data_IF_075988920688
#
_entry.id   IF_075988920688
#
_cell.length_a   1.000
_cell.length_b   1.000
_cell.length_c   1.000
_cell.angle_alpha   90.00
_cell.angle_beta   90.00
_cell.angle_gamma   90.00
#
_symmetry.space_group_name_H-M   'P 1'
#
loop_
_entity.id
_entity.type
_entity.pdbx_description
1 polymer ?
#
# COMPACT_ATOMS: atom_id res chain seq x y z
N UNK A 1 19.49 -7.56 7.39
CA UNK A 1 19.62 -6.43 6.58
C UNK A 1 18.80 -5.44 6.08
N UNK A 2 19.10 -4.58 5.52
CA UNK A 2 18.54 -2.88 4.84
C UNK A 2 17.75 -3.54 3.71
N UNK A 3 16.54 -3.10 3.60
CA UNK A 3 15.93 -3.28 2.60
C UNK A 3 15.65 -2.11 1.70
N UNK A 4 16.02 -2.00 0.18
CA UNK A 4 16.28 -1.35 -0.40
C UNK A 4 14.80 -0.42 -0.55
N UNK A 5 13.85 -0.68 -0.65
CA UNK A 5 12.21 -0.17 -0.58
C UNK A 5 11.68 -1.26 0.03
N UNK A 6 10.21 -0.70 0.14
CA UNK A 6 8.89 -1.33 0.40
C UNK A 6 9.06 -2.42 -0.14
N UNK A 7 9.28 -2.66 -1.38
CA UNK A 7 8.24 -3.98 -2.10
C UNK A 7 9.44 -4.93 -1.78
N UNK A 8 10.62 -5.16 -1.37
CA UNK A 8 11.58 -5.97 -0.84
C UNK A 8 11.61 -6.04 0.64
N UNK A 9 10.81 -5.40 1.30
CA UNK A 9 10.86 -5.35 2.68
C UNK A 9 9.20 -6.17 2.99
N UNK A 10 8.57 -6.15 1.83
CA UNK A 10 7.39 -6.64 2.13
C UNK A 10 6.94 -8.26 1.14
N UNK A 11 8.11 -8.29 0.51
CA UNK A 11 8.49 -9.59 0.48
C UNK A 11 9.30 -10.84 1.24
N UNK A 12 9.93 -9.97 2.25
CA UNK A 12 10.86 -10.58 3.11
C UNK A 12 10.06 -10.94 4.81
N UNK A 13 9.07 -9.19 4.96
CA UNK A 13 8.53 -9.51 6.59
C UNK A 13 6.60 -9.81 5.72
N UNK A 14 5.77 -10.20 6.83
CA UNK A 14 4.46 -10.20 7.07
C UNK A 14 4.09 -9.14 7.89
N UNK A 15 3.31 -8.69 6.91
CA UNK A 15 2.35 -7.89 7.13
C UNK A 15 1.14 -8.79 8.70
N UNK A 16 0.39 -7.76 10.00
CA UNK A 16 0.24 -8.24 10.71
C UNK A 16 1.12 -9.14 11.61
N UNK A 17 2.28 -9.60 11.45
CA UNK A 17 2.78 -10.23 12.46
C UNK A 17 4.37 -9.29 12.65
N UNK A 18 5.06 -8.95 11.51
CA UNK A 18 6.39 -8.48 11.65
C UNK A 18 6.24 -6.77 11.69
N UNK A 19 5.46 -6.30 10.95
CA UNK A 19 4.83 -4.77 10.99
C UNK A 19 3.15 -4.37 10.77
N UNK A 20 2.34 -3.26 10.62
CA UNK A 20 1.53 -3.20 10.53
C UNK A 20 1.54 -1.39 9.53
N UNK A 21 0.31 -1.17 8.79
CA UNK A 21 -0.14 -0.40 8.32
C UNK A 21 -1.00 0.08 9.27
N UNK A 22 -1.01 1.92 9.41
CA UNK A 22 -1.99 2.69 10.31
C UNK A 22 -2.29 3.91 9.16
N UNK A 23 -3.28 3.90 8.22
CA UNK A 23 -3.55 4.93 7.83
C UNK A 23 -5.35 5.58 7.91
N UNK A 24 -5.04 6.83 7.94
CA UNK A 24 -6.25 7.47 7.41
C UNK A 24 -5.77 8.60 6.48
N UNK A 25 -6.91 9.01 5.43
CA UNK A 25 -6.76 9.85 4.39
C UNK A 25 -7.50 11.11 4.80
N UNK A 26 -6.55 12.20 4.60
CA UNK A 26 -7.37 13.50 4.78
C UNK A 26 -8.53 13.48 3.94
N UNK A 27 -9.23 14.46 3.90
CA UNK A 27 -10.26 14.92 2.87
C UNK A 27 -9.95 16.97 2.58
N UNK A 28 -10.29 17.03 1.67
CA UNK A 28 -10.52 18.24 0.86
C UNK A 28 -8.20 18.72 0.85
N UNK A 29 -8.40 19.74 1.09
CA UNK A 29 -6.45 20.38 1.90
C UNK A 29 -6.57 20.38 2.97
N UNK A 30 -5.50 19.14 3.52
CA UNK A 30 -5.15 18.30 4.73
C UNK A 30 -3.63 18.66 5.37
N UNK A 31 -3.66 19.07 6.61
CA UNK A 31 -1.94 18.47 7.00
C UNK A 31 -2.39 16.69 7.07
N UNK A 32 -0.72 16.54 7.06
CA UNK A 32 -0.64 14.86 7.48
C UNK A 32 0.49 15.08 8.45
N UNK A 33 -0.06 14.12 9.31
CA UNK A 33 1.11 13.60 10.35
C UNK A 33 1.32 12.32 10.11
N UNK A 34 3.08 11.69 9.83
CA UNK A 34 3.31 10.77 9.37
C UNK A 34 4.49 10.23 10.54
N UNK A 35 4.45 8.96 10.43
CA UNK A 35 5.68 8.25 11.58
C UNK A 35 5.74 7.29 9.77
N UNK A 36 6.96 6.90 9.50
CA UNK A 36 7.63 6.19 8.81
C UNK A 36 8.21 5.44 9.42
N UNK A 37 8.74 5.32 10.69
CA UNK A 37 9.34 4.57 11.51
C UNK A 37 8.25 4.71 13.05
N UNK A 38 7.14 4.12 12.82
CA UNK A 38 6.32 4.06 14.07
C UNK A 38 6.29 2.65 14.78
N UNK A 39 5.97 2.44 15.77
CA UNK A 39 5.78 0.95 16.84
C UNK A 39 6.87 0.99 17.45
N UNK A 40 7.48 -0.11 17.17
CA UNK A 40 8.86 -0.10 18.17
C UNK A 40 9.94 -0.13 16.90
N UNK A 41 9.76 0.68 16.22
CA UNK A 41 10.91 1.14 15.03
C UNK A 41 11.56 2.80 15.93
N UNK A 42 10.77 3.46 16.24
CA UNK A 42 11.03 4.91 16.58
C UNK A 42 10.52 4.95 17.75
N UNK A 43 10.10 4.23 18.58
CA UNK A 43 8.82 4.67 19.49
C UNK A 43 9.36 5.94 20.38
N UNK A 44 8.20 6.88 20.64
CA UNK A 44 6.97 7.09 20.43
C UNK A 44 6.32 7.71 19.46
N UNK A 45 7.21 7.50 18.29
CA UNK A 45 6.66 8.41 16.64
C UNK A 45 5.54 8.27 16.26
N UNK A 46 4.35 7.08 16.58
CA UNK A 46 3.69 6.64 16.32
C UNK A 46 2.17 7.34 16.93
N UNK A 47 2.66 7.72 18.24
CA UNK A 47 1.81 8.07 19.48
C UNK A 47 1.83 9.63 19.24
N UNK A 48 3.07 10.19 18.69
CA UNK A 48 3.53 11.85 18.40
C UNK A 48 2.49 12.17 17.12
N UNK A 49 2.33 11.40 15.71
CA UNK A 49 1.73 11.55 14.88
C UNK A 49 0.41 11.93 15.14
N UNK A 50 0.27 10.60 15.32
CA UNK A 50 -1.44 10.35 16.07
C UNK A 50 -2.18 11.17 16.82
N UNK A 51 -1.45 11.78 17.75
CA UNK A 51 -2.26 12.51 18.98
C UNK A 51 -1.83 13.91 17.57
N UNK A 52 -1.05 14.42 17.38
CA UNK A 52 -0.97 15.60 16.69
C UNK A 52 -2.33 15.68 14.93
N UNK A 53 -2.59 14.81 14.51
CA UNK A 53 -3.22 14.53 13.76
C UNK A 53 -5.16 14.79 14.27
N UNK A 54 -5.21 13.64 15.49
CA UNK A 54 -6.53 13.83 16.18
C UNK A 54 -7.21 12.85 15.08
N UNK A 55 -8.36 13.87 14.46
CA UNK A 55 -9.10 13.20 13.69
C UNK A 55 -8.85 13.37 12.12
N UNK A 56 -7.77 14.46 12.07
CA UNK A 56 -7.18 14.76 10.78
C UNK A 56 -6.08 13.71 10.17
N UNK A 57 -5.83 13.84 8.71
CA UNK A 57 -4.65 12.75 7.97
C UNK A 57 -3.62 12.04 9.18
N UNK A 58 -3.30 10.87 9.21
CA UNK A 58 -2.63 10.48 9.68
C UNK A 58 -2.11 9.23 8.86
N UNK A 59 -0.77 9.23 8.94
CA UNK A 59 -0.37 7.47 8.54
C UNK A 59 0.98 7.16 9.51
N UNK A 60 0.86 5.75 10.29
CA UNK A 60 1.97 5.04 10.21
C UNK A 60 2.63 3.56 9.94
N UNK A 61 3.90 3.74 9.61
CA UNK A 61 4.54 2.32 9.32
C UNK A 61 4.92 1.69 10.97
N UNK A 62 4.35 0.94 11.19
CA UNK A 62 4.33 0.16 12.81
C UNK A 62 5.21 -1.07 12.81
N UNK A 63 6.56 -1.37 13.30
CA UNK A 63 7.12 -2.35 13.49
C UNK A 63 6.58 -2.87 15.16
N UNK A 64 6.41 -4.28 14.61
CA UNK A 64 5.59 -5.29 15.54
C UNK A 64 6.19 -5.37 17.05
N UNK A 65 7.82 -5.92 16.72
CA UNK A 65 8.60 -6.48 17.15
C UNK A 65 9.79 -5.56 18.01
N UNK A 66 10.62 -5.47 18.95
CA UNK A 66 12.05 -4.84 19.44
C UNK A 66 12.78 -5.21 18.12
N UNK A 67 12.77 -6.30 17.41
CA UNK A 67 14.41 -6.52 16.57
C UNK A 67 13.57 -5.84 15.20
N UNK A 68 13.27 -4.53 15.25
CA UNK A 68 12.97 -4.06 13.45
C UNK A 68 13.81 -3.03 12.91
N UNK A 69 15.46 -3.29 13.10
CA UNK A 69 16.55 -2.12 12.67
C UNK A 69 15.93 -2.37 10.97
N UNK A 70 15.57 -4.02 10.63
CA UNK A 70 15.65 -4.06 9.18
C UNK A 70 14.46 -3.46 8.67
N UNK A 71 13.32 -3.11 9.75
CA UNK A 71 11.83 -2.22 8.63
C UNK A 71 12.11 -0.86 8.91
N UNK A 72 13.30 -0.05 9.61
CA UNK A 72 14.02 1.02 9.03
C UNK A 72 14.33 1.28 7.60
N UNK A 73 13.24 1.90 6.62
CA UNK A 73 13.42 2.44 4.93
C UNK A 73 14.03 3.24 5.53
N UNK A 74 15.10 3.92 4.35
CA UNK A 74 16.20 5.12 4.67
C UNK A 74 14.61 6.05 4.28
N UNK A 75 14.06 7.48 4.50
CA UNK A 75 13.09 8.35 4.22
C UNK A 75 13.15 8.53 2.83
N UNK A 76 14.12 8.63 1.96
CA UNK A 76 14.37 8.78 0.50
C UNK A 76 14.06 7.58 -0.08
N UNK A 77 14.26 6.50 0.30
CA UNK A 77 13.96 5.20 -0.35
C UNK A 77 12.55 4.48 0.17
N UNK A 78 11.81 5.34 1.25
CA UNK A 78 10.83 5.11 1.33
C UNK A 78 9.51 5.13 0.37
N UNK A 79 8.94 3.89 0.42
CA UNK A 79 8.11 4.16 -1.01
C UNK A 79 6.45 3.04 -0.90
N UNK A 80 6.18 2.93 0.92
CA UNK A 80 5.05 2.08 1.02
C UNK A 80 3.97 2.69 0.28
N UNK A 81 3.13 2.49 -0.06
CA UNK A 81 2.16 3.28 -1.06
C UNK A 81 1.90 4.04 -0.90
N UNK A 82 0.66 3.94 0.71
CA UNK A 82 -0.42 4.45 1.74
C UNK A 82 0.11 5.85 1.49
N UNK A 83 0.98 5.46 2.43
CA UNK A 83 2.45 6.84 2.59
C UNK A 83 2.95 7.40 1.34
N UNK A 84 2.70 6.93 0.18
CA UNK A 84 3.28 7.75 -0.87
C UNK A 84 1.98 8.36 -1.41
N UNK A 85 0.62 8.18 -1.26
CA UNK A 85 -0.47 8.60 -1.54
C UNK A 85 -0.95 9.65 -0.73
N UNK A 86 -0.90 9.38 0.33
CA UNK A 86 -1.02 10.40 1.90
C UNK A 86 -0.76 11.53 1.79
N UNK A 87 1.00 11.57 1.47
CA UNK A 87 1.76 12.31 1.88
C UNK A 87 1.57 13.26 0.59
N UNK A 88 2.08 12.70 -1.38
CA UNK A 88 1.52 13.66 -2.48
C UNK A 88 0.20 14.09 -2.11
N UNK A 89 -0.86 13.56 -1.66
CA UNK A 89 -2.23 14.82 -1.54
C UNK A 89 -2.24 15.36 -0.68
N UNK A 90 -1.36 15.41 0.42
CA UNK A 90 -1.24 16.56 1.52
C UNK A 90 -1.08 18.17 1.34
N UNK A 91 -1.68 18.66 1.91
CA UNK A 91 -0.88 20.35 1.49
C UNK A 91 -0.03 20.74 2.33
N UNK A 92 0.17 19.59 3.88
CA UNK A 92 1.49 20.05 4.40
C UNK A 92 1.86 18.49 5.01
N UNK A 93 2.91 18.44 5.46
CA UNK A 93 3.05 17.31 6.51
C UNK A 93 4.54 17.13 7.01
N UNK A 94 4.21 17.11 8.12
CA UNK A 94 4.82 16.01 9.12
C UNK A 94 5.53 15.37 9.59
N UNK A 95 6.58 15.47 9.15
CA UNK A 95 6.99 13.64 9.41
C UNK A 95 7.94 13.46 10.85
N UNK A 96 7.71 12.09 11.35
CA UNK A 96 8.07 12.15 13.03
C UNK A 96 8.58 10.46 12.97
N UNK A 97 10.47 11.50 13.55
CA UNK A 97 11.10 10.53 13.54
C UNK A 97 11.46 10.07 14.86
N UNK A 98 12.73 9.22 15.35
CA UNK A 98 13.42 9.13 16.92
C UNK A 98 14.68 8.75 16.26
N UNK A 99 15.58 9.67 16.54
CA UNK A 99 17.62 9.43 16.81
C UNK A 99 17.92 9.20 17.91
N UNK A 100 19.06 8.23 17.53
CA UNK A 100 19.81 8.13 18.78
C UNK A 100 20.05 9.90 19.33
N UNK A 101 21.11 9.57 20.69
CA UNK A 101 21.48 11.07 21.52
C UNK A 101 22.43 11.32 20.84
N UNK A 102 23.03 12.53 20.10
CA UNK A 102 23.88 12.79 19.45
C UNK A 102 25.17 13.35 20.24
N UNK A 103 24.59 13.78 21.69
CA UNK A 103 24.97 14.00 23.19
C UNK A 103 24.29 13.28 23.86
N UNK A 104 25.02 12.70 25.26
CA UNK A 104 24.65 11.99 25.79
C UNK A 104 23.63 12.64 26.75
N UNK A 105 22.57 11.99 27.15
CA UNK A 105 20.96 12.52 27.81
C UNK A 105 20.43 13.99 27.19
N UNK A 106 20.85 14.36 25.79
CA UNK A 106 20.30 15.46 25.04
C UNK A 106 18.58 15.22 25.17
N UNK A 107 18.20 16.75 25.40
CA UNK A 107 16.53 16.62 24.92
C UNK A 107 16.45 17.60 24.00
N UNK A 108 16.63 17.49 22.95
CA UNK A 108 16.69 18.11 21.28
C UNK A 108 15.15 17.78 20.58
N UNK A 109 14.75 18.45 19.82
CA UNK A 109 14.00 18.17 18.73
C UNK A 109 14.71 18.57 17.52
N UNK A 110 15.32 17.52 16.48
CA UNK A 110 16.09 18.19 15.45
C UNK A 110 14.71 18.64 14.26
N UNK A 111 14.81 19.75 13.86
CA UNK A 111 13.80 20.07 12.91
C UNK A 111 14.57 20.54 11.62
N UNK A 112 13.71 19.78 10.21
CA UNK A 112 14.48 20.21 8.77
C UNK A 112 13.61 20.37 7.79
N UNK A 113 13.69 19.55 6.48
CA UNK A 113 12.58 19.89 5.13
C UNK A 113 12.56 21.10 4.50
N UNK A 114 11.95 21.02 3.84
CA UNK A 114 11.54 21.86 2.95
C UNK A 114 10.54 23.34 2.94
N UNK A 115 9.87 22.54 3.90
CA UNK A 115 8.74 24.02 4.09
C UNK A 115 9.36 25.00 5.61
N UNK A 116 10.38 25.54 4.72
CA UNK A 116 10.84 26.68 5.71
C UNK A 116 10.00 27.94 6.68
N UNK A 117 8.61 27.64 6.68
CA UNK A 117 7.20 28.16 7.32
C UNK A 117 7.02 27.84 8.52
N UNK A 118 6.46 26.83 7.80
CA UNK A 118 6.30 25.83 8.99
C UNK A 118 7.22 25.50 9.66
N UNK A 119 8.84 25.13 9.57
CA UNK A 119 9.64 24.82 10.16
C UNK A 119 9.86 25.79 11.31
N UNK A 120 10.15 26.87 10.82
CA UNK A 120 10.18 28.09 12.12
C UNK A 120 9.57 28.26 12.79
N UNK A 121 7.75 28.32 12.57
CA UNK A 121 6.74 28.11 13.57
C UNK A 121 6.88 26.96 14.28
N UNK A 122 7.35 25.81 14.18
CA UNK A 122 7.63 24.42 15.11
C UNK A 122 9.02 24.83 16.18
N UNK A 123 10.10 25.70 15.50
CA UNK A 123 10.90 26.14 16.43
C UNK A 123 10.36 27.02 17.28
N UNK A 124 9.49 28.23 17.14
CA UNK A 124 8.72 29.01 17.52
C UNK A 124 8.11 28.66 18.90
N UNK A 125 7.34 27.54 18.66
CA UNK A 125 6.11 27.19 19.16
C UNK A 125 7.01 26.10 20.47
N UNK A 126 7.43 25.53 19.92
CA UNK A 126 8.42 24.36 20.88
C UNK A 126 9.61 25.10 21.64
N UNK A 127 9.93 26.32 21.47
CA UNK A 127 10.99 26.57 22.06
C UNK A 127 10.20 27.69 23.04
N UNK A 128 8.71 28.12 23.19
CA UNK A 128 7.95 28.57 23.93
C UNK A 128 7.38 27.92 24.95
N UNK A 129 7.12 26.75 24.12
CA UNK A 129 6.57 25.63 25.17
C UNK A 129 7.78 24.90 26.39
N UNK A 130 9.16 25.45 26.31
CA UNK A 130 10.24 25.47 26.85
C UNK A 130 10.80 23.68 26.51
N UNK A 131 11.03 23.49 25.03
CA UNK A 131 11.70 22.68 24.64
C UNK A 131 12.74 23.36 23.71
N UNK A 132 13.60 22.10 23.72
CA UNK A 132 15.12 22.85 22.82
C UNK A 132 14.81 22.19 21.27
N UNK A 133 15.26 23.11 20.52
CA UNK A 133 15.27 22.49 19.12
C UNK A 133 16.71 23.23 18.86
N UNK A 134 17.06 22.12 17.45
CA UNK A 134 17.94 22.87 16.78
C UNK A 134 18.09 21.91 15.14
N UNK A 135 18.60 22.35 14.42
CA UNK A 135 19.15 22.03 12.89
C UNK A 135 19.59 20.51 12.99
N UNK A 136 19.07 19.83 12.36
CA UNK A 136 19.20 18.16 11.50
C UNK A 136 20.93 18.26 11.38
N UNK A 137 21.90 17.43 11.88
CA UNK A 137 22.88 16.84 11.30
C UNK A 137 22.82 16.55 10.08
N UNK A 138 23.80 16.65 8.78
CA UNK A 138 23.71 15.97 7.76
C UNK A 138 22.84 15.11 7.32
N UNK A 139 23.54 13.76 8.63
CA UNK A 139 23.29 12.05 8.43
C UNK A 139 22.32 12.22 8.30
N UNK A 140 20.84 12.98 8.89
CA UNK A 140 20.01 12.44 9.05
C UNK A 140 18.38 13.98 8.47
N UNK A 141 19.52 14.59 7.93
CA UNK A 141 18.50 15.92 7.56
C UNK A 141 17.59 15.64 6.83
N UNK A 142 16.36 16.06 6.64
CA UNK A 142 15.75 16.02 6.23
C UNK A 142 14.90 16.87 4.27
N UNK A 143 16.43 17.56 4.41
CA UNK A 143 16.42 18.24 3.35
C UNK A 143 16.09 17.80 1.62
N UNK A 144 16.73 16.38 1.70
CA UNK A 144 16.71 15.98 0.77
C UNK A 144 15.14 16.02 -0.12
N UNK A 145 14.94 16.19 -1.58
CA UNK A 145 13.66 16.37 -2.36
C UNK A 145 13.01 14.88 -2.49
N UNK A 146 13.92 13.83 -2.09
CA UNK A 146 13.35 12.29 -1.93
C UNK A 146 12.68 11.99 -0.97
N UNK A 147 13.72 12.77 0.09
CA UNK A 147 13.15 12.29 1.34
C UNK A 147 11.23 12.73 1.26
N UNK A 148 10.29 11.46 2.02
CA UNK A 148 9.37 11.20 1.91
C UNK A 148 8.12 12.53 2.59
N UNK A 149 9.28 13.42 3.54
CA UNK A 149 8.46 14.56 4.21
C UNK A 149 8.46 15.57 3.04
N UNK A 150 9.07 15.63 2.08
CA UNK A 150 8.97 16.62 0.86
C UNK A 150 8.69 16.26 -0.48
N UNK A 151 7.81 15.27 -0.17
CA UNK A 151 6.35 14.28 -1.32
C UNK A 151 5.62 14.89 -1.32
N UNK A 152 5.11 15.93 -0.75
CA UNK A 152 4.14 16.59 -0.59
C UNK A 152 3.17 17.37 -1.94
N UNK A 153 2.24 17.76 -1.85
CA UNK A 153 1.73 18.66 -3.23
C UNK A 153 2.74 19.88 -3.51
N UNK A 154 3.15 20.78 -2.39
CA UNK A 154 3.92 22.00 -2.21
C UNK A 154 5.40 21.23 -2.82
N UNK A 155 5.90 20.17 -2.40
CA UNK A 155 7.07 19.52 -2.40
C UNK A 155 7.92 20.55 -1.38
N UNK A 156 7.47 20.09 -0.02
CA UNK A 156 7.87 21.26 0.72
C UNK A 156 6.88 20.61 2.41
N UNK A 157 7.89 20.00 2.88
CA UNK A 157 7.53 19.60 4.44
C UNK A 157 8.29 19.44 5.31
N UNK A 158 8.12 19.04 6.69
CA UNK A 158 8.72 19.07 7.75
C UNK A 158 9.13 17.42 8.04
N UNK A 159 10.41 17.20 8.41
CA UNK A 159 10.78 16.33 9.73
C UNK A 159 11.10 16.63 10.46
N UNK A 160 10.63 16.02 11.64
CA UNK A 160 11.41 15.74 13.10
C UNK A 160 11.77 15.31 13.61
N UNK A 161 13.06 15.16 13.90
CA UNK A 161 13.75 14.04 14.78
C UNK A 161 13.92 14.12 16.30
N UNK A 162 13.25 13.33 16.92
CA UNK A 162 13.52 13.16 18.21
C UNK A 162 14.43 12.44 18.77
N UNK A 163 14.98 13.12 19.41
CA UNK A 163 16.58 12.54 20.71
C UNK A 163 15.85 11.89 21.61
N UNK A 164 16.89 10.24 21.72
CA UNK A 164 16.22 9.27 22.26
C UNK A 164 15.93 9.79 23.94
N UNK A 165 16.85 10.30 24.74
CA UNK A 165 16.60 11.17 26.18
C UNK A 165 15.52 12.29 26.32
N UNK A 166 14.93 12.60 24.99
CA UNK A 166 13.36 13.33 24.81
C UNK A 166 12.38 12.72 24.59
N UNK A 167 12.45 11.61 23.76
CA UNK A 167 11.60 10.81 23.18
C UNK A 167 10.70 9.91 25.01
N UNK A 168 12.16 9.49 25.65
CA UNK A 168 11.85 8.96 27.35
C UNK A 168 11.47 9.63 28.35
N UNK A 169 11.69 11.42 28.21
CA UNK A 169 11.02 11.76 29.14
C UNK A 169 9.34 11.59 28.98
N UNK A 170 9.20 11.77 27.65
CA UNK A 170 7.46 11.87 27.70
C UNK A 170 6.48 10.46 28.64
N UNK A 171 7.02 9.46 28.75
CA UNK A 171 6.62 8.23 29.79
C UNK A 171 7.95 8.04 31.47
N UNK A 172 6.83 7.58 31.89
CA UNK A 172 6.98 7.38 33.27
C UNK A 172 8.79 6.17 33.24
N UNK A 173 9.51 6.39 33.71
CA UNK A 173 10.95 5.67 34.08
C UNK A 173 11.87 5.53 32.87
N UNK A 174 10.49 6.55 31.36
CA UNK A 174 11.53 6.77 30.42
C UNK A 174 11.43 5.22 29.52
N UNK A 175 10.16 4.41 29.98
CA UNK A 175 9.89 3.14 29.13
C UNK A 175 9.43 3.32 28.04
N UNK A 176 9.96 3.32 26.47
CA UNK A 176 9.63 3.20 25.42
C UNK A 176 9.55 1.32 24.96
N UNK A 177 9.28 0.72 25.52
CA UNK A 177 8.92 -0.61 25.02
C UNK A 177 7.02 -0.51 24.90
N UNK A 178 6.95 -1.25 23.27
CA UNK A 178 5.78 -1.37 22.90
C UNK A 178 4.59 -1.54 23.91
N UNK A 179 4.79 -2.20 24.95
CA UNK A 179 3.80 -2.47 25.80
C UNK A 179 3.21 -0.75 26.48
N UNK A 180 4.78 -0.56 26.89
CA UNK A 180 4.13 0.76 27.67
C UNK A 180 3.95 1.91 26.78
N UNK A 181 4.20 2.55 25.40
CA UNK A 181 3.51 3.63 24.82
C UNK A 181 2.56 3.36 24.49
N UNK A 182 2.24 2.22 24.07
CA UNK A 182 0.55 1.84 23.67
C UNK A 182 -0.83 2.09 24.62
N UNK A 183 -0.18 2.31 25.75
CA UNK A 183 -1.08 2.60 26.79
C UNK A 183 -1.20 4.38 26.69
N UNK A 184 -2.48 4.97 26.91
CA UNK A 184 -2.43 6.57 26.96
C UNK A 184 -1.94 6.80 28.39
N UNK A 185 -2.18 6.17 29.44
CA UNK A 185 -2.55 6.43 30.84
C UNK A 185 -0.81 6.74 31.42
N UNK A 186 0.48 5.84 30.39
CA UNK A 186 1.69 6.01 30.78
C UNK A 186 2.46 7.57 30.28
N UNK A 187 1.65 7.99 29.42
CA UNK A 187 2.25 9.86 29.01
C UNK A 187 2.02 10.56 29.59
N UNK A 188 3.08 11.11 30.39
CA UNK A 188 3.41 12.39 31.25
C UNK A 188 2.64 13.51 30.59
N UNK A 189 2.56 14.62 31.47
CA UNK A 189 2.10 16.18 30.93
C UNK A 189 3.32 16.47 30.05
N UNK A 190 4.48 16.12 29.86
CA UNK A 190 5.23 16.95 29.27
C UNK A 190 5.72 16.16 27.66
N UNK A 191 4.67 14.81 27.79
CA UNK A 191 4.05 14.32 26.18
C UNK A 191 3.12 15.81 25.26
N UNK A 192 2.05 15.67 26.15
CA UNK A 192 1.13 16.32 25.48
C UNK A 192 1.27 18.47 25.19
N UNK A 193 2.16 18.42 26.90
CA UNK A 193 2.76 20.10 26.08
C UNK A 193 3.94 20.26 24.84
N UNK A 194 4.36 19.14 24.35
CA UNK A 194 5.16 19.20 23.42
C UNK A 194 4.60 18.59 22.44
N UNK A 195 3.20 18.12 22.39
CA UNK A 195 2.47 17.41 21.23
C UNK A 195 1.57 18.62 20.89
N UNK A 196 1.20 19.25 21.77
CA UNK A 196 0.24 20.82 21.97
C UNK A 196 0.85 22.21 20.84
N UNK A 197 2.26 22.26 21.90
CA UNK A 197 3.11 22.98 20.36
C UNK A 197 3.14 22.32 19.24
N UNK A 198 3.59 21.45 18.82
CA UNK A 198 2.79 21.13 17.13
C UNK A 198 2.42 21.09 16.48
N UNK A 199 1.04 20.91 17.58
CA UNK A 199 -0.68 21.49 17.14
C UNK A 199 -0.83 22.98 16.73
N UNK A 200 -0.41 23.59 17.72
CA UNK A 200 -0.30 25.15 18.16
C UNK A 200 0.20 25.60 16.53
N UNK A 201 1.88 25.25 16.56
CA UNK A 201 2.38 25.58 15.13
C UNK A 201 1.93 25.34 14.13
N UNK A 202 1.53 24.04 14.02
CA UNK A 202 0.69 23.40 12.48
C UNK A 202 -0.39 24.34 12.81
N UNK A 203 -1.73 24.76 13.13
CA UNK A 203 -2.64 25.53 13.34
C UNK A 203 -2.20 27.17 12.91
N UNK A 204 -1.27 27.36 12.84
CA UNK A 204 -0.48 29.34 12.51
C UNK A 204 -0.13 29.00 10.98
N UNK A 205 -0.68 27.56 10.53
CA UNK A 205 -0.31 27.47 8.46
C UNK A 205 -1.64 27.47 8.05
N UNK A 206 -1.81 28.35 7.04
CA UNK A 206 -3.16 27.77 6.86
C UNK A 206 -2.94 26.96 5.41
N UNK A 207 -3.74 26.09 5.64
CA UNK A 207 -3.97 25.27 4.39
C UNK A 207 -4.71 25.33 3.45
N UNK A 208 -4.54 25.84 2.48
CA UNK A 208 -4.97 26.77 1.10
C UNK A 208 -6.13 26.40 0.98
N UNK A 209 -7.21 26.96 0.63
CA UNK A 209 -8.61 26.63 0.64
C UNK A 209 -8.88 27.01 -0.69
N UNK A 210 -7.75 26.78 -1.53
CA UNK A 210 -7.79 26.89 -3.14
C UNK A 210 -9.37 26.40 -3.64
N UNK A 211 -10.49 27.31 -3.82
CA UNK A 211 -11.78 27.13 -4.58
C UNK A 211 -11.15 26.75 -5.84
N UNK A 212 -10.96 25.47 -6.64
CA UNK A 212 -11.58 25.28 -7.43
C UNK A 212 -12.33 22.94 -7.59
N UNK A 213 -13.23 22.80 -7.39
CA UNK A 213 -13.78 22.30 -7.02
C UNK A 213 -13.80 20.62 -8.19
N UNK A 214 -12.65 20.62 -8.46
CA UNK A 214 -12.02 19.92 -9.41
C UNK A 214 -11.61 18.57 -8.67
N UNK A 215 -13.15 17.33 -8.91
CA UNK A 215 -13.02 16.07 -8.44
C UNK A 215 -11.16 15.53 -8.79
N UNK A 216 -10.61 14.67 -7.67
CA UNK A 216 -9.25 14.33 -8.02
C UNK A 216 -9.37 13.45 -9.22
N UNK A 217 -8.16 14.46 -10.01
CA UNK A 217 -7.76 13.63 -11.37
C UNK A 217 -6.66 12.61 -10.61
N UNK A 218 -6.10 11.88 -10.43
CA UNK A 218 -5.46 10.37 -10.65
C UNK A 218 -4.39 10.56 -11.55
N UNK A 219 -3.45 11.72 -11.62
CA UNK A 219 -2.16 11.85 -12.88
C UNK A 219 -1.09 10.64 -11.67
N UNK A 220 -0.95 9.24 -12.05
CA UNK A 220 0.25 9.06 -11.90
C UNK A 220 1.49 9.66 -12.59
N UNK A 221 2.56 9.70 -12.35
CA UNK A 221 3.83 10.05 -13.64
C UNK A 221 3.69 9.05 -14.19
N UNK A 222 3.28 9.55 -15.55
CA UNK A 222 3.38 8.69 -16.85
C UNK A 222 5.03 8.43 -17.35
N UNK A 223 5.01 7.18 -17.18
CA UNK A 223 6.14 6.34 -17.47
C UNK A 223 6.09 6.49 -19.30
N UNK A 224 7.19 6.54 -20.17
CA UNK A 224 6.90 7.07 -20.94
C UNK A 224 6.57 5.54 -22.30
N UNK A 225 4.72 6.25 -22.13
CA UNK A 225 3.85 5.72 -23.02
C UNK A 225 3.61 5.91 -23.98
N UNK A 226 4.15 4.87 -25.25
CA UNK A 226 3.93 5.14 -26.62
C UNK A 226 2.33 4.76 -26.83
N UNK A 227 1.63 5.93 -27.49
CA UNK A 227 0.20 6.31 -27.55
C UNK A 227 -1.24 5.22 -28.05
N UNK A 228 -0.67 3.97 -28.31
CA UNK A 228 -1.35 2.99 -28.72
C UNK A 228 -1.61 1.42 -27.74
N UNK A 229 -1.38 2.00 -26.73
CA UNK A 229 -0.90 0.57 -26.01
C UNK A 229 -2.95 0.84 -24.70
N UNK A 230 -4.28 -0.23 -25.10
CA UNK A 230 -4.89 -0.26 -23.47
C UNK A 230 -4.63 -0.63 -22.32
N UNK A 231 -5.10 -0.39 -21.14
CA UNK A 231 -5.26 -0.46 -19.70
C UNK A 231 -6.33 -1.42 -19.22
N UNK A 232 -5.94 -2.36 -18.68
CA UNK A 232 -7.03 -3.45 -18.47
C UNK A 232 -6.88 -3.61 -17.22
N UNK A 233 -7.90 -3.89 -16.09
CA UNK A 233 -8.14 -4.81 -14.52
C UNK A 233 -7.87 -5.88 -14.67
N UNK A 234 -7.12 -5.84 -13.88
CA UNK A 234 -6.13 -7.45 -13.19
C UNK A 234 -7.40 -7.93 -12.78
N UNK A 235 -7.29 -9.73 -13.11
CA UNK A 235 -8.12 -10.92 -12.74
C UNK A 235 -7.48 -11.92 -11.99
N UNK A 236 -7.72 -12.46 -10.81
CA UNK A 236 -8.99 -11.57 -9.78
C UNK A 236 -8.47 -10.03 -9.65
N UNK A 237 -9.94 -9.36 -9.01
CA UNK A 237 -9.92 -8.25 -9.21
C UNK A 237 -9.24 -7.60 -7.78
N UNK A 238 -7.74 -6.96 -7.87
CA UNK A 238 -7.03 -6.60 -7.03
C UNK A 238 -7.14 -4.98 -6.40
N UNK A 239 -6.83 -4.23 -5.78
CA UNK A 239 -6.27 -3.35 -5.59
C UNK A 239 -4.99 -3.46 -5.42
N UNK A 240 -3.93 -2.86 -6.09
CA UNK A 240 -2.63 -2.76 -6.18
C UNK A 240 -2.12 -2.24 -5.24
N UNK A 241 -0.61 -2.75 -4.74
CA UNK A 241 -0.03 -1.44 -3.67
C UNK A 241 -0.09 -0.27 -3.97
N UNK A 242 -0.58 0.49 -4.86
CA UNK A 242 -0.84 2.13 -4.54
C UNK A 242 -2.13 2.06 -4.48
N UNK A 243 -2.85 1.38 -3.99
CA UNK A 243 -4.75 2.14 -3.68
C UNK A 243 -5.52 2.23 -5.15
N UNK A 244 -4.44 1.71 -5.80
CA UNK A 244 -5.36 2.12 -7.49
C UNK A 244 -6.30 0.44 -7.63
N UNK A 245 -6.56 0.25 -8.49
CA UNK A 245 -7.16 -0.51 -9.40
C UNK A 245 -5.75 -1.59 -9.86
N UNK A 246 -5.65 -2.64 -9.41
CA UNK A 246 -4.68 -3.03 -10.40
C UNK A 246 -5.00 -3.59 -11.84
N UNK A 247 -3.62 -3.29 -12.79
CA UNK A 247 -4.13 -3.02 -14.10
C UNK A 247 -2.67 -3.61 -14.66
N UNK A 248 -3.03 -4.11 -15.85
CA UNK A 248 -1.89 -4.34 -16.75
C UNK A 248 -1.97 -3.97 -18.02
N UNK A 249 -1.01 -3.05 -18.70
CA UNK A 249 -0.86 -3.01 -20.15
C UNK A 249 -0.81 -3.56 -21.27
N UNK A 250 0.06 -4.81 -20.59
CA UNK A 250 0.52 -5.76 -21.16
C UNK A 250 -0.53 -6.60 -22.03
N UNK A 251 -0.79 -6.65 -23.35
CA UNK A 251 -1.92 -7.07 -23.43
C UNK A 251 -1.88 -9.00 -24.24
N UNK A 252 -1.03 -9.43 -23.47
CA UNK A 252 -0.78 -10.35 -22.72
C UNK A 252 -1.27 -11.11 -21.99
N UNK A 253 -1.02 -10.60 -20.76
CA UNK A 253 -1.87 -10.54 -19.24
C UNK A 253 -3.20 -10.17 -19.61
N UNK A 254 -3.78 -9.32 -19.89
CA UNK A 254 -4.71 -9.04 -20.65
C UNK A 254 -5.86 -10.17 -20.91
N UNK A 255 -4.94 -11.10 -22.12
CA UNK A 255 -5.57 -11.89 -22.64
C UNK A 255 -6.22 -12.99 -21.59
N UNK A 256 -4.80 -13.23 -20.89
CA UNK A 256 -4.97 -14.28 -19.79
C UNK A 256 -6.21 -14.05 -18.57
N UNK A 257 -6.43 -12.72 -17.94
CA UNK A 257 -7.25 -12.50 -17.29
C UNK A 257 -8.48 -12.86 -17.92
N UNK A 258 -9.01 -12.32 -19.06
CA UNK A 258 -10.40 -12.21 -19.33
C UNK A 258 -10.65 -13.34 -19.79
N UNK A 259 -9.67 -14.83 -20.32
CA UNK A 259 -9.89 -16.30 -20.63
C UNK A 259 -10.19 -16.24 -19.08
N UNK A 260 -9.47 -16.18 -17.90
CA UNK A 260 -9.94 -16.53 -16.88
C UNK A 260 -10.68 -16.25 -16.21
N UNK A 261 -11.37 -14.99 -16.48
CA UNK A 261 -12.71 -14.35 -16.24
C UNK A 261 -14.07 -15.10 -16.71
N UNK A 262 -13.31 -15.49 -18.08
CA UNK A 262 -14.73 -16.17 -18.50
C UNK A 262 -15.12 -17.60 -18.39
N UNK A 263 -13.94 -18.26 -18.03
CA UNK A 263 -13.71 -19.72 -17.36
C UNK A 263 -14.40 -19.87 -16.34
N UNK A 264 -14.26 -18.78 -15.33
CA UNK A 264 -14.84 -18.51 -13.99
C UNK A 264 -15.59 -18.23 -13.82
N UNK A 265 -16.79 -18.23 -14.97
CA UNK A 265 -18.25 -17.34 -15.04
C UNK A 265 -19.23 -18.69 -15.59
N UNK A 266 -20.03 -19.30 -14.82
CA UNK A 266 -21.00 -19.95 -15.11
C UNK A 266 -22.16 -19.05 -16.21
N UNK A 267 -22.84 -19.35 -16.84
CA UNK A 267 -24.12 -18.25 -17.51
C UNK A 267 -25.10 -18.20 -16.38
N UNK A 268 -25.63 -17.04 -16.90
CA UNK A 268 -26.41 -16.18 -16.03
C UNK A 268 -25.75 -15.50 -14.93
N UNK A 269 -24.80 -15.48 -14.54
CA UNK A 269 -24.02 -14.89 -13.69
C UNK A 269 -23.98 -13.41 -13.53
N UNK A 270 -24.01 -13.20 -14.73
CA UNK A 270 -23.78 -11.37 -15.46
C UNK A 270 -25.00 -11.14 -15.98
N UNK A 271 -25.22 -10.17 -14.51
CA UNK A 271 -26.73 -9.28 -14.74
C UNK A 271 -27.20 -8.58 -16.25
N UNK A 272 -26.19 -8.48 -17.05
CA UNK A 272 -27.11 -8.10 -18.05
C UNK A 272 -25.71 -9.09 -19.03
N UNK A 273 -25.19 -9.70 -19.08
CA UNK A 273 -24.71 -10.73 -19.55
C UNK A 273 -24.91 -12.32 -19.84
N UNK A 274 -26.42 -12.42 -19.61
CA UNK A 274 -26.59 -14.14 -19.28
C UNK A 274 -26.30 -14.80 -19.83
N UNK A 275 -25.72 -14.66 -21.49
CA UNK A 275 -24.81 -16.52 -22.20
C UNK A 275 -23.30 -15.83 -21.96
N UNK A 276 -22.75 -15.14 -21.36
CA UNK A 276 -21.65 -15.03 -21.05
C UNK A 276 -20.96 -16.11 -19.77
N UNK A 277 -20.61 -16.66 -19.94
CA UNK A 277 -19.40 -17.94 -19.16
C UNK A 277 -19.22 -19.40 -19.80
N UNK A 278 -19.01 -20.12 -18.93
CA UNK A 278 -18.40 -21.59 -19.32
C UNK A 278 -19.63 -22.63 -18.90
N UNK A 279 -20.60 -23.41 -19.46
CA UNK A 279 -21.57 -24.12 -18.87
C UNK A 279 -20.33 -25.14 -18.18
N UNK A 280 -19.78 -25.41 -17.36
CA UNK A 280 -19.41 -26.58 -16.91
C UNK A 280 -19.94 -27.30 -15.11
N UNK A 281 -21.39 -26.63 -15.01
CA UNK A 281 -21.79 -27.01 -13.63
C UNK A 281 -22.90 -28.16 -14.49
N UNK A 282 -22.67 -28.42 -15.56
CA UNK A 282 -23.76 -29.92 -16.04
C UNK A 282 -22.87 -30.63 -15.99
N UNK A 283 -21.53 -30.30 -16.37
CA UNK A 283 -20.28 -31.54 -16.56
C UNK A 283 -20.30 -32.45 -14.91
N UNK A 284 -20.37 -31.86 -13.85
CA UNK A 284 -19.91 -31.97 -12.61
C UNK A 284 -20.73 -33.49 -12.14
N UNK A 285 -21.66 -33.77 -12.66
CA UNK A 285 -22.30 -34.67 -12.10
C UNK A 285 -22.34 -35.92 -13.29
N UNK A 286 -21.72 -35.90 -14.24
CA UNK A 286 -21.25 -37.21 -15.16
C UNK A 286 -20.86 -38.14 -14.79
N UNK A 287 -21.10 -39.24 -15.02
CA UNK A 287 -21.19 -41.05 -14.19
C UNK A 287 -19.67 -41.46 -14.94
N UNK A 288 -19.10 -40.71 -16.12
CA UNK A 288 -18.02 -40.79 -16.57
C UNK A 288 -17.15 -39.98 -17.15
N UNK A 289 -15.98 -40.11 -16.24
CA UNK A 289 -14.82 -39.16 -16.21
C UNK A 289 -14.74 -38.42 -17.54
N UNK A 290 -14.28 -39.40 -18.16
CA UNK A 290 -13.27 -39.27 -19.40
C UNK A 290 -14.91 -38.21 -20.22
N UNK A 291 -15.86 -38.42 -20.40
CA UNK A 291 -16.84 -37.74 -21.21
C UNK A 291 -16.90 -36.64 -20.65
N UNK A 292 -17.03 -36.38 -19.06
CA UNK A 292 -17.06 -35.09 -18.86
C UNK A 292 -15.26 -34.50 -19.15
N UNK A 293 -14.74 -34.68 -19.03
CA UNK A 293 -13.44 -33.90 -19.24
C UNK A 293 -13.55 -33.49 -20.91
N UNK A 294 -14.39 -34.37 -22.05
CA UNK A 294 -14.53 -34.07 -23.28
C UNK A 294 -15.37 -32.92 -23.32
N UNK A 295 -16.58 -32.84 -22.91
CA UNK A 295 -17.14 -31.32 -22.24
C UNK A 295 -16.77 -30.46 -21.86
N UNK A 296 -16.31 -30.51 -20.92
CA UNK A 296 -15.58 -29.37 -20.46
C UNK A 296 -14.64 -29.12 -21.44
N UNK A 297 -14.00 -29.38 -22.34
CA UNK A 297 -12.78 -29.12 -23.14
C UNK A 297 -13.67 -28.19 -23.68
N UNK A 298 -14.54 -28.98 -25.00
CA UNK A 298 -15.90 -28.71 -26.07
C UNK A 298 -16.38 -27.51 -25.44
N UNK A 299 -16.70 -27.04 -24.10
CA UNK A 299 -17.48 -26.10 -23.71
C UNK A 299 -16.16 -24.73 -23.42
N UNK A 300 -15.21 -25.00 -22.85
CA UNK A 300 -14.11 -23.83 -22.99
C UNK A 300 -13.90 -23.47 -24.72
N UNK A 301 -13.93 -24.30 -25.42
CA UNK A 301 -12.94 -24.10 -26.26
C UNK A 301 -14.39 -23.55 -26.96
N UNK A 302 -15.65 -23.87 -27.48
CA UNK A 302 -16.37 -23.13 -27.77
C UNK A 302 -16.85 -21.71 -27.71
N UNK A 303 -16.54 -21.17 -25.66
CA UNK A 303 -16.83 -19.75 -24.85
C UNK A 303 -15.93 -19.31 -25.21
N UNK A 304 -14.72 -19.56 -25.43
CA UNK A 304 -13.37 -19.13 -26.00
C UNK A 304 -13.16 -18.14 -27.20
N UNK A 305 -13.80 -19.11 -28.23
CA UNK A 305 -14.01 -18.65 -29.48
C UNK A 305 -15.16 -17.52 -29.77
N UNK A 306 -16.30 -17.93 -29.10
CA UNK A 306 -17.31 -16.96 -28.82
C UNK A 306 -17.09 -15.60 -28.49
N UNK A 307 -16.45 -15.38 -27.50
CA UNK A 307 -15.83 -14.04 -26.59
C UNK A 307 -14.97 -13.46 -26.66
N UNK A 308 -14.06 -14.65 -26.85
CA UNK A 308 -12.64 -14.03 -27.07
C UNK A 308 -11.45 -14.43 -28.27
N UNK A 309 -12.38 -13.77 -29.82
CA UNK A 309 -11.43 -14.61 -30.72
C UNK A 309 -10.19 -13.78 -31.39
N UNK A 310 -9.77 -13.39 -30.36
CA UNK A 310 -8.46 -13.14 -30.62
C UNK A 310 -7.14 -14.15 -29.72
N UNK A 311 -7.95 -15.16 -28.90
CA UNK A 311 -7.65 -16.06 -28.48
C UNK A 311 -7.33 -17.09 -29.13
N UNK A 312 -6.10 -18.20 -29.14
CA UNK A 312 -6.18 -19.47 -29.86
C UNK A 312 -5.52 -20.29 -28.65
N UNK A 313 -6.74 -21.37 -28.23
CA UNK A 313 -6.73 -22.15 -27.60
C UNK A 313 -5.83 -23.25 -27.92
N UNK A 314 -4.33 -23.73 -27.03
CA UNK A 314 -3.47 -24.58 -27.67
C UNK A 314 -3.60 -25.96 -26.94
N UNK A 315 -3.88 -25.91 -25.71
CA UNK A 315 -4.29 -26.88 -24.78
C UNK A 315 -5.36 -26.86 -23.58
N UNK A 316 -6.09 -27.93 -23.44
CA UNK A 316 -7.13 -27.80 -21.71
C UNK A 316 -6.53 -29.00 -21.35
N UNK A 317 -6.05 -29.29 -20.01
CA UNK A 317 -6.34 -30.16 -18.93
C UNK A 317 -7.34 -29.83 -17.92
N UNK A 318 -7.65 -30.99 -17.56
CA UNK A 318 -8.96 -30.85 -15.96
C UNK A 318 -7.82 -32.16 -15.00
N UNK A 319 -7.93 -31.38 -13.98
CA UNK A 319 -7.75 -32.27 -12.76
C UNK A 319 -8.68 -32.64 -11.61
N UNK A 320 -8.97 -34.02 -11.64
CA UNK A 320 -9.69 -33.99 -10.70
C UNK A 320 -9.26 -34.14 -9.07
N UNK A 321 -9.52 -33.05 -8.00
CA UNK A 321 -9.06 -32.96 -6.84
C UNK A 321 -10.06 -33.72 -5.79
N UNK A 322 -9.97 -35.27 -5.65
CA UNK A 322 -11.18 -35.59 -5.14
C UNK A 322 -11.10 -35.37 -3.73
N UNK A 323 -10.32 -35.21 -3.08
CA UNK A 323 -10.70 -34.85 -1.22
C UNK A 323 -11.03 -33.32 -0.98
N UNK A 324 -11.18 -32.51 -2.49
CA UNK A 324 -12.37 -31.19 -2.24
C UNK A 324 -13.72 -31.82 -2.83
N UNK A 325 -13.89 -32.34 -4.12
CA UNK A 325 -14.82 -32.39 -4.73
C UNK A 325 -14.57 -31.51 -6.23
N UNK A 326 -13.38 -31.49 -6.13
CA UNK A 326 -13.01 -30.31 -7.51
C UNK A 326 -12.90 -30.89 -8.62
N UNK A 327 -12.68 -30.00 -9.86
CA UNK A 327 -12.25 -30.16 -11.33
C UNK A 327 -11.59 -28.66 -11.50
N UNK A 328 -9.91 -28.90 -11.51
CA UNK A 328 -9.13 -27.78 -11.97
C UNK A 328 -8.55 -27.66 -13.34
N UNK A 329 -9.73 -26.81 -14.42
CA UNK A 329 -9.45 -26.26 -15.69
C UNK A 329 -7.99 -25.88 -15.93
N UNK A 330 -7.42 -26.58 -16.35
CA UNK A 330 -6.20 -25.68 -16.98
C UNK A 330 -5.99 -25.50 -18.27
N UNK A 331 -5.84 -23.59 -18.82
CA UNK A 331 -6.27 -23.46 -20.23
C UNK A 331 -4.92 -23.18 -20.84
N UNK A 332 -4.66 -23.20 -21.56
CA UNK A 332 -3.46 -22.95 -22.49
C UNK A 332 -3.92 -22.03 -23.22
N UNK A 333 -3.60 -20.31 -23.56
CA UNK A 333 -4.03 -19.96 -24.55
C UNK A 333 -2.99 -18.71 -25.29
N UNK A 334 -2.80 -18.55 -26.53
CA UNK A 334 -1.99 -17.87 -27.14
C UNK A 334 -2.90 -16.54 -27.93
N UNK A 335 -2.12 -15.78 -28.21
CA UNK A 335 -2.76 -14.72 -29.11
C UNK A 335 -2.95 -15.04 -30.81
N UNK A 336 -3.76 -14.80 -31.48
CA UNK A 336 -3.99 -15.28 -32.81
C UNK A 336 -3.28 -14.38 -34.03
N UNK A 337 -2.81 -13.07 -33.29
CA UNK A 337 -1.94 -12.47 -34.44
C UNK A 337 -0.96 -11.94 -33.69
N UNK A 338 -0.08 -13.30 -33.21
CA UNK A 338 1.06 -13.65 -32.90
C UNK A 338 1.99 -14.86 -33.55
N UNK A 339 2.05 -15.15 -34.67
CA UNK A 339 2.61 -16.20 -35.10
C UNK A 339 4.07 -16.93 -34.54
N UNK A 340 3.70 -18.15 -34.08
CA UNK A 340 5.11 -18.81 -33.09
C UNK A 340 5.63 -18.30 -31.66
N UNK A 341 4.05 -17.89 -31.47
CA UNK A 341 3.99 -17.77 -29.96
C UNK A 341 3.06 -19.11 -29.07
N UNK A 342 3.73 -19.85 -29.41
CA UNK A 342 3.63 -21.22 -28.82
C UNK A 342 4.83 -21.32 -27.62
N UNK A 343 4.77 -20.33 -26.68
CA UNK A 343 4.90 -20.48 -25.34
C UNK A 343 4.08 -20.85 -24.14
N UNK A 344 4.39 -21.76 -23.83
CA UNK A 344 3.55 -22.74 -22.52
C UNK A 344 3.37 -21.58 -21.55
N UNK A 345 1.71 -20.75 -21.68
CA UNK A 345 1.31 -19.86 -20.53
C UNK A 345 0.15 -20.24 -19.95
N UNK A 346 -0.03 -21.54 -18.80
CA UNK A 346 -1.08 -22.62 -18.32
C UNK A 346 -1.48 -20.97 -17.00
N UNK A 347 -2.85 -20.98 -17.16
CA UNK A 347 -3.20 -20.35 -15.87
C UNK A 347 -4.65 -21.98 -14.89
N UNK A 348 -4.51 -21.64 -14.53
CA UNK A 348 -5.72 -22.93 -13.93
C UNK A 348 -7.02 -22.11 -13.19
N UNK A 349 -7.89 -22.66 -13.18
CA UNK A 349 -9.39 -22.33 -12.69
C UNK A 349 -9.46 -23.65 -12.26
N UNK A 350 -9.79 -23.69 -10.46
CA UNK A 350 -10.83 -24.20 -10.10
C UNK A 350 -11.76 -24.43 -9.73
N UNK A 351 -13.01 -25.80 -10.17
CA UNK A 351 -14.12 -25.24 -10.37
C UNK A 351 -14.58 -26.48 -9.23
N UNK A 352 -15.48 -26.17 -8.30
CA UNK A 352 -15.66 -26.67 -6.70
C UNK A 352 -17.25 -27.22 -7.22
N UNK A 353 -18.14 -28.23 -6.77
CA UNK A 353 -18.80 -29.38 -6.66
C UNK A 353 -19.97 -28.04 -5.84
N UNK A 354 -20.83 -28.02 -6.93
CA UNK A 354 -22.21 -26.90 -6.88
C UNK A 354 -21.50 -25.49 -8.01
N UNK A 355 -20.86 -25.52 -8.74
CA UNK A 355 -20.32 -24.62 -9.78
C UNK A 355 -19.77 -23.16 -9.13
N UNK A 356 -19.53 -23.77 -7.74
CA UNK A 356 -18.46 -22.13 -7.25
C UNK A 356 -16.77 -22.58 -7.83
N UNK A 357 -16.74 -21.06 -8.99
CA UNK A 357 -15.62 -21.25 -9.57
C UNK A 357 -14.37 -20.62 -8.24
N UNK A 358 -13.07 -20.91 -7.97
CA UNK A 358 -12.43 -20.48 -7.24
C UNK A 358 -11.02 -20.62 -7.89
N UNK A 359 -10.60 -19.19 -8.00
CA UNK A 359 -8.96 -18.63 -8.94
C UNK A 359 -7.93 -18.93 -7.01
N UNK A 360 -6.81 -20.21 -7.86
CA UNK A 360 -5.55 -20.25 -6.66
C UNK A 360 -4.74 -19.48 -7.43
N UNK A 361 -4.21 -18.70 -6.61
CA UNK A 361 -3.00 -17.94 -6.45
C UNK A 361 -1.60 -19.06 -6.81
N UNK A 362 -0.98 -18.60 -7.47
CA UNK A 362 0.23 -19.04 -7.79
C UNK A 362 1.17 -18.80 -6.93
#
# INVERSE_FOLDING_TARGET
>A
MTFANFRQLAAAKILGIDYDIKNRYGTGTYLLHAAIHGGAIEPPASQLAAYCAGDGAFYSFEGLTLTAPELALAPTAFDEPFAVVNVANSARTVVWHGVEDQQEGEQVTYISGADSVLGALLVQELTAAGFTTDHAPVSFAGDNPQNICNRNAPRAGVQLDLSRSLRRSFYADGDLSTAAVALPENRLPVFFAYADAVRRACSLVPLDDGSEDTPPVITQPRAPTDPAASVAMRTPFAIDHSGGVDSTADPREQLLDRVQALVATLPGERVMRATYGVPTSATLFATNPEVAHDQVQRAVIDAVAEYEPQAVVSAISADVVESLGAVNVHVQVSRADVPGAERDTTRTVGVLVGGSVVSTPR
#
